data_IF_914218114015
#
_entry.id   IF_914218114015
#
_cell.length_a   1.000
_cell.length_b   1.000
_cell.length_c   1.000
_cell.angle_alpha   90.00
_cell.angle_beta   90.00
_cell.angle_gamma   90.00
#
_symmetry.space_group_name_H-M   'P 1'
#
loop_
_entity.id
_entity.type
_entity.pdbx_description
1 polymer ?
#
# COMPACT_ATOMS: atom_id res chain seq x y z
N UNK A 1 -38.89 28.41 -22.91
CA UNK A 1 -37.67 28.54 -23.38
C UNK A 1 -37.78 30.02 -23.27
N UNK A 2 -37.57 30.63 -22.15
CA UNK A 2 -37.33 31.91 -21.92
C UNK A 2 -35.99 32.40 -22.20
N UNK A 3 -36.12 34.15 -22.30
CA UNK A 3 -34.62 34.75 -22.39
C UNK A 3 -34.68 34.68 -21.13
N UNK A 4 -33.43 35.24 -21.08
CA UNK A 4 -32.31 35.91 -19.71
C UNK A 4 -33.32 37.02 -19.53
N UNK A 5 -32.98 37.47 -18.32
CA UNK A 5 -33.45 38.72 -18.17
C UNK A 5 -31.54 39.46 -17.72
N UNK A 6 -31.83 40.71 -18.71
CA UNK A 6 -30.78 41.59 -18.85
C UNK A 6 -30.10 41.30 -17.07
N UNK A 7 -28.72 40.75 -17.21
CA UNK A 7 -28.10 41.04 -15.98
C UNK A 7 -27.66 40.10 -15.23
N UNK A 8 -27.51 38.38 -16.21
CA UNK A 8 -27.39 37.10 -15.69
C UNK A 8 -27.14 37.07 -14.29
N UNK A 9 -26.58 35.77 -13.80
CA UNK A 9 -26.91 35.39 -12.60
C UNK A 9 -26.47 36.10 -11.45
N UNK A 10 -27.20 36.11 -10.23
CA UNK A 10 -27.47 37.37 -9.43
C UNK A 10 -26.62 36.74 -7.77
N UNK A 11 -25.78 37.58 -7.41
CA UNK A 11 -25.46 37.22 -5.93
C UNK A 11 -26.46 37.22 -4.96
N UNK A 12 -26.29 36.70 -3.68
CA UNK A 12 -27.23 36.60 -2.63
C UNK A 12 -27.65 38.08 -1.97
N UNK A 13 -29.05 38.25 -2.43
CA UNK A 13 -29.58 38.97 -1.73
C UNK A 13 -31.28 39.60 -2.58
N UNK A 14 -32.11 40.33 -1.97
CA UNK A 14 -33.40 40.38 -2.35
C UNK A 14 -33.45 40.87 -3.81
N UNK A 15 -34.05 40.06 -4.63
CA UNK A 15 -34.49 40.61 -5.75
C UNK A 15 -35.98 40.32 -6.05
N UNK A 16 -36.77 41.39 -6.69
CA UNK A 16 -37.65 41.68 -7.17
C UNK A 16 -38.64 40.41 -8.15
N UNK A 17 -39.11 39.39 -7.91
CA UNK A 17 -39.75 38.69 -9.42
C UNK A 17 -40.72 38.58 -9.30
N UNK A 18 -41.41 39.09 -10.74
CA UNK A 18 -43.00 39.18 -11.08
C UNK A 18 -43.43 37.89 -11.01
N UNK A 19 -44.67 37.77 -10.33
CA UNK A 19 -45.50 36.34 -9.91
C UNK A 19 -46.18 36.41 -11.16
N UNK A 20 -46.10 35.16 -11.83
CA UNK A 20 -46.87 34.63 -13.17
C UNK A 20 -45.50 34.64 -14.69
N UNK A 21 -45.05 35.74 -14.19
CA UNK A 21 -44.39 35.60 -15.96
C UNK A 21 -42.53 35.44 -15.47
N UNK A 22 -41.62 35.26 -14.18
CA UNK A 22 -40.38 35.09 -14.01
C UNK A 22 -40.65 34.19 -13.27
N UNK A 23 -39.47 32.98 -13.90
CA UNK A 23 -38.90 31.77 -13.20
C UNK A 23 -38.07 32.09 -12.40
N UNK A 24 -37.34 31.43 -11.37
CA UNK A 24 -35.96 31.52 -10.67
C UNK A 24 -35.49 30.47 -9.84
N UNK A 25 -34.58 30.45 -10.68
CA UNK A 25 -33.32 28.82 -10.02
C UNK A 25 -32.50 28.95 -9.41
N UNK A 26 -32.55 28.36 -7.98
CA UNK A 26 -31.62 28.67 -7.06
C UNK A 26 -30.60 27.59 -7.37
N UNK A 27 -30.00 27.74 -7.14
CA UNK A 27 -28.31 26.88 -8.10
C UNK A 27 -27.05 26.39 -6.60
N UNK A 28 -26.84 25.87 -6.22
CA UNK A 28 -26.00 25.82 -5.16
C UNK A 28 -24.32 25.67 -5.65
N UNK A 29 -23.67 26.29 -5.25
CA UNK A 29 -22.11 26.76 -5.33
C UNK A 29 -21.27 25.82 -4.81
N UNK A 30 -21.97 25.36 -3.82
CA UNK A 30 -20.82 24.55 -3.17
C UNK A 30 -20.55 23.38 -3.71
N UNK A 31 -19.42 22.63 -3.07
CA UNK A 31 -18.85 21.15 -3.51
C UNK A 31 -19.96 19.91 -2.99
N UNK A 32 -20.37 19.47 -3.93
CA UNK A 32 -21.10 18.27 -4.12
C UNK A 32 -20.89 16.70 -4.62
N UNK A 33 -21.04 15.84 -4.05
CA UNK A 33 -20.76 14.59 -4.15
C UNK A 33 -21.45 14.19 -4.77
N UNK A 34 -21.70 12.55 -5.57
CA UNK A 34 -22.86 11.82 -6.16
C UNK A 34 -21.59 10.42 -6.19
N UNK A 35 -22.31 9.67 -5.69
CA UNK A 35 -21.51 7.93 -6.21
C UNK A 35 -22.29 7.81 -7.81
N UNK A 36 -21.24 7.23 -8.74
CA UNK A 36 -21.28 6.77 -9.44
C UNK A 36 -21.78 5.15 -9.46
N UNK A 37 -23.02 4.84 -9.97
CA UNK A 37 -23.22 3.44 -9.58
C UNK A 37 -21.98 2.52 -10.38
N UNK A 38 -21.68 0.93 -10.23
CA UNK A 38 -20.81 0.13 -10.23
C UNK A 38 -21.36 -0.12 -11.94
N UNK A 39 -20.19 -0.07 -12.51
CA UNK A 39 -19.97 -1.12 -14.02
C UNK A 39 -19.02 -1.65 -13.89
N UNK A 40 -19.86 -2.73 -14.78
CA UNK A 40 -19.56 -3.92 -15.11
C UNK A 40 -18.32 -4.17 -16.59
N UNK A 41 -16.60 -3.94 -16.27
CA UNK A 41 -16.01 -4.01 -17.77
C UNK A 41 -15.50 -5.15 -18.14
N UNK A 42 -14.82 -5.27 -18.93
CA UNK A 42 -13.45 -5.75 -19.27
C UNK A 42 -12.74 -5.44 -19.51
N UNK A 43 -11.64 -5.52 -18.62
CA UNK A 43 -10.05 -4.60 -18.63
C UNK A 43 -9.23 -5.42 -20.09
N UNK A 44 -8.08 -4.25 -20.07
CA UNK A 44 -6.70 -4.74 -21.05
C UNK A 44 -6.23 -6.09 -21.00
N UNK A 45 -6.27 -7.07 -19.69
CA UNK A 45 -5.72 -7.62 -19.75
C UNK A 45 -7.06 -9.07 -19.93
N UNK A 46 -8.57 -8.68 -20.49
CA UNK A 46 -9.82 -9.49 -20.46
C UNK A 46 -10.05 -9.56 -19.08
N UNK A 47 -9.97 -9.39 -18.31
CA UNK A 47 -10.73 -9.60 -16.48
C UNK A 47 -11.88 -8.79 -16.67
N UNK A 48 -13.29 -9.70 -16.37
CA UNK A 48 -14.46 -8.90 -16.03
C UNK A 48 -14.28 -7.87 -14.14
N UNK A 49 -14.07 -6.86 -14.47
CA UNK A 49 -14.59 -6.29 -13.13
C UNK A 49 -15.49 -4.98 -12.89
N UNK A 50 -15.66 -5.01 -11.51
CA UNK A 50 -16.77 -4.45 -11.19
C UNK A 50 -16.49 -2.85 -10.51
N UNK A 51 -16.70 -1.54 -10.73
CA UNK A 51 -15.66 -0.59 -10.18
C UNK A 51 -16.85 0.22 -9.57
N UNK A 52 -16.94 0.90 -8.65
CA UNK A 52 -17.53 1.69 -8.53
C UNK A 52 -16.74 3.35 -8.10
N UNK A 53 -17.34 4.66 -8.30
CA UNK A 53 -16.89 5.92 -8.06
C UNK A 53 -17.60 6.42 -7.29
N UNK A 54 -17.00 7.68 -6.85
CA UNK A 54 -17.33 9.37 -6.48
C UNK A 54 -16.95 10.44 -6.77
N UNK A 55 -17.25 10.95 -7.32
CA UNK A 55 -17.50 11.99 -8.12
C UNK A 55 -17.70 13.52 -7.45
N UNK A 56 -16.55 14.20 -6.60
CA UNK A 56 -16.74 15.66 -6.55
C UNK A 56 -16.84 16.52 -7.63
N UNK A 57 -17.77 17.52 -7.24
CA UNK A 57 -18.38 18.66 -8.44
C UNK A 57 -18.71 20.22 -7.38
N UNK A 58 -18.45 21.14 -8.54
CA UNK A 58 -19.12 21.94 -8.14
C UNK A 58 -19.52 23.20 -9.57
N UNK A 59 -20.58 23.80 -8.71
CA UNK A 59 -20.53 24.69 -10.44
C UNK A 59 -19.78 25.63 -10.08
N UNK A 60 -18.94 25.91 -11.40
CA UNK A 60 -18.36 27.17 -11.45
C UNK A 60 -19.38 28.56 -12.06
N UNK A 61 -19.91 28.07 -13.12
CA UNK A 61 -20.69 29.30 -14.07
C UNK A 61 -22.67 28.71 -13.98
N UNK A 62 -23.09 29.64 -12.91
CA UNK A 62 -24.53 28.62 -12.63
C UNK A 62 -25.13 29.45 -14.20
N UNK A 63 -25.13 30.03 -15.01
CA UNK A 63 -25.42 30.58 -16.21
C UNK A 63 -25.66 29.45 -16.94
N UNK A 64 -24.52 29.08 -17.21
CA UNK A 64 -24.17 28.01 -18.22
C UNK A 64 -25.03 26.20 -18.04
N UNK A 65 -25.20 26.37 -16.27
CA UNK A 65 -25.25 25.17 -15.84
C UNK A 65 -26.87 24.64 -16.00
N UNK A 66 -27.97 25.97 -16.02
CA UNK A 66 -29.11 25.65 -16.33
C UNK A 66 -29.69 26.18 -17.96
N UNK A 67 -28.76 26.70 -18.62
CA UNK A 67 -28.94 27.36 -19.92
C UNK A 67 -28.60 25.86 -21.13
N UNK A 68 -27.36 25.45 -20.91
CA UNK A 68 -26.79 24.25 -22.06
C UNK A 68 -26.82 23.24 -21.54
N UNK A 69 -27.54 22.74 -20.26
CA UNK A 69 -28.26 21.70 -20.28
C UNK A 69 -29.37 21.50 -19.29
N UNK A 70 -30.19 20.54 -19.28
CA UNK A 70 -31.65 20.26 -19.05
C UNK A 70 -31.61 20.13 -17.48
N UNK A 71 -30.62 19.32 -17.24
CA UNK A 71 -30.13 18.67 -15.81
C UNK A 71 -28.60 18.44 -15.99
N UNK A 72 -27.88 19.22 -15.25
CA UNK A 72 -26.32 19.37 -15.10
C UNK A 72 -25.81 17.68 -14.31
N UNK A 73 -26.77 18.20 -13.46
CA UNK A 73 -26.76 16.65 -12.61
C UNK A 73 -26.59 15.42 -13.15
N UNK A 74 -27.65 15.34 -13.39
CA UNK A 74 -28.39 13.96 -14.56
C UNK A 74 -27.17 13.58 -15.77
N UNK A 75 -27.13 14.72 -16.58
CA UNK A 75 -25.90 14.47 -17.41
C UNK A 75 -24.69 14.40 -17.39
N UNK A 76 -24.06 14.94 -16.11
CA UNK A 76 -22.90 14.49 -15.34
C UNK A 76 -22.39 13.21 -15.08
N UNK A 77 -23.63 12.47 -14.46
CA UNK A 77 -23.56 11.48 -13.60
C UNK A 77 -23.61 10.05 -14.90
N UNK A 78 -24.13 10.78 -15.91
CA UNK A 78 -24.27 9.57 -17.35
C UNK A 78 -22.99 10.00 -17.78
N UNK A 79 -22.16 11.16 -17.73
CA UNK A 79 -20.73 11.12 -18.66
C UNK A 79 -19.85 10.54 -17.82
N UNK A 80 -19.97 10.91 -16.17
CA UNK A 80 -18.84 9.54 -15.12
C UNK A 80 -19.18 8.64 -15.69
N UNK A 81 -20.72 7.93 -15.75
CA UNK A 81 -20.11 6.30 -15.97
C UNK A 81 -19.91 5.70 -17.35
N UNK A 82 -19.97 6.64 -18.44
CA UNK A 82 -19.58 6.03 -19.44
C UNK A 82 -17.81 6.47 -19.53
N UNK A 83 -17.22 7.80 -19.11
CA UNK A 83 -15.97 8.02 -18.54
C UNK A 83 -15.16 6.97 -18.37
N UNK A 84 -15.76 6.45 -16.92
CA UNK A 84 -15.03 5.25 -16.26
C UNK A 84 -15.21 4.00 -16.68
N UNK A 85 -16.26 3.51 -17.86
CA UNK A 85 -16.51 2.33 -18.64
C UNK A 85 -14.83 2.54 -19.69
N UNK A 86 -14.93 3.80 -20.21
CA UNK A 86 -13.51 3.77 -20.97
C UNK A 86 -12.86 3.50 -20.35
N UNK A 87 -12.12 5.00 -19.42
CA UNK A 87 -10.34 4.27 -18.84
C UNK A 87 -10.44 3.24 -18.53
N UNK A 88 -11.66 2.55 -17.61
CA UNK A 88 -11.05 0.83 -17.06
C UNK A 88 -10.79 0.23 -18.14
N UNK A 89 -11.63 0.10 -19.86
CA UNK A 89 -11.30 -0.83 -20.49
C UNK A 89 -10.04 -0.97 -21.41
N UNK A 90 -8.91 0.38 -21.05
CA UNK A 90 -7.65 0.52 -21.26
C UNK A 90 -6.61 0.38 -20.49
N UNK A 91 -6.91 0.26 -19.42
CA UNK A 91 -6.63 -0.59 -17.97
C UNK A 91 -6.20 -1.44 -17.77
N UNK A 92 -4.95 -2.07 -17.38
CA UNK A 92 -4.90 -3.57 -16.53
C UNK A 92 -5.05 -3.77 -15.22
N UNK A 93 -5.81 -4.81 -15.16
CA UNK A 93 -6.29 -5.49 -13.54
C UNK A 93 -5.06 -4.84 -12.43
N UNK A 94 -4.08 -5.09 -12.95
CA UNK A 94 -2.67 -4.63 -11.90
C UNK A 94 -3.04 -3.29 -11.62
N UNK A 95 -3.09 -2.53 -12.94
CA UNK A 95 -3.05 -1.03 -12.56
C UNK A 95 -3.88 -0.43 -12.00
N UNK A 96 -5.50 -1.45 -12.13
CA UNK A 96 -6.40 -0.89 -11.32
C UNK A 96 -6.35 -1.01 -9.80
N UNK A 97 -5.44 -2.08 -9.37
CA UNK A 97 -5.25 -2.44 -7.99
C UNK A 97 -4.14 -1.52 -7.36
N UNK A 98 -3.15 -1.28 -7.95
CA UNK A 98 -2.08 -0.44 -7.07
C UNK A 98 -1.89 0.91 -7.81
N UNK A 99 -2.28 1.75 -9.27
CA UNK A 99 -2.24 2.82 -9.51
C UNK A 99 -3.60 3.59 -9.48
N UNK A 100 -4.63 3.70 -8.54
CA UNK A 100 -5.89 4.10 -8.32
C UNK A 100 -5.43 5.17 -8.57
N UNK A 101 -4.58 6.25 -7.89
CA UNK A 101 -4.57 7.37 -8.04
C UNK A 101 -4.42 8.31 -9.03
N UNK A 102 -3.85 7.64 -10.01
CA UNK A 102 -3.58 7.80 -11.58
C UNK A 102 -4.22 7.71 -12.02
N UNK A 103 -5.25 6.88 -12.17
CA UNK A 103 -6.66 6.54 -12.62
C UNK A 103 -7.49 7.69 -12.49
N UNK A 104 -7.86 7.74 -10.81
CA UNK A 104 -8.76 9.05 -10.84
C UNK A 104 -8.55 10.27 -11.46
N UNK A 105 -7.00 10.21 -11.20
CA UNK A 105 -6.82 11.76 -12.13
C UNK A 105 -6.93 11.66 -13.73
N UNK A 106 -6.44 10.97 -14.48
CA UNK A 106 -7.23 11.06 -15.84
C UNK A 106 -8.46 11.40 -15.91
N UNK A 107 -9.27 10.15 -15.18
CA UNK A 107 -10.53 10.46 -15.03
C UNK A 107 -11.40 11.95 -14.96
N UNK A 108 -10.66 12.46 -13.62
CA UNK A 108 -10.92 14.14 -13.31
C UNK A 108 -10.51 14.54 -14.51
N UNK A 109 -9.89 15.01 -15.16
CA UNK A 109 -9.38 15.46 -16.41
C UNK A 109 -10.17 15.37 -17.78
N UNK A 110 -10.24 14.34 -17.99
CA UNK A 110 -11.38 14.10 -19.20
C UNK A 110 -12.72 14.68 -18.19
N UNK A 111 -13.48 14.08 -17.25
CA UNK A 111 -14.70 14.30 -17.15
C UNK A 111 -14.59 16.37 -16.96
N UNK A 112 -13.63 16.93 -16.29
CA UNK A 112 -13.79 18.44 -16.01
C UNK A 112 -13.65 18.77 -17.87
N UNK A 113 -13.00 18.68 -18.36
CA UNK A 113 -12.91 19.18 -20.17
C UNK A 113 -14.28 19.13 -20.61
N UNK A 114 -15.28 17.88 -20.49
CA UNK A 114 -16.32 17.63 -21.05
C UNK A 114 -17.15 18.34 -20.37
N UNK A 115 -17.26 18.87 -18.88
CA UNK A 115 -18.32 19.37 -18.28
C UNK A 115 -18.20 20.63 -18.34
N UNK A 116 -17.19 21.49 -18.53
CA UNK A 116 -16.96 23.18 -18.58
C UNK A 116 -18.08 23.68 -19.43
N UNK A 117 -18.56 23.08 -20.42
CA UNK A 117 -19.50 23.95 -21.37
C UNK A 117 -20.57 23.88 -20.68
N UNK A 118 -20.82 22.72 -19.50
CA UNK A 118 -22.02 23.01 -18.50
C UNK A 118 -21.75 23.89 -17.34
N UNK A 119 -20.78 24.56 -16.77
CA UNK A 119 -20.65 25.61 -15.64
C UNK A 119 -20.49 24.37 -14.65
N UNK A 120 -20.04 23.45 -14.82
CA UNK A 120 -19.79 22.00 -13.83
C UNK A 120 -18.16 22.05 -14.00
N UNK A 121 -17.68 22.52 -11.86
CA UNK A 121 -15.97 22.32 -12.14
C UNK A 121 -16.08 20.72 -11.63
N UNK A 122 -15.39 19.62 -12.17
CA UNK A 122 -14.62 18.63 -11.45
C UNK A 122 -13.78 18.91 -10.54
N UNK A 123 -13.75 18.54 -8.97
CA UNK A 123 -12.66 18.81 -8.26
C UNK A 123 -11.89 17.73 -8.18
N UNK A 124 -12.35 16.44 -7.88
CA UNK A 124 -11.88 15.22 -7.66
C UNK A 124 -13.09 14.04 -8.30
N UNK A 125 -12.38 13.10 -7.94
CA UNK A 125 -13.23 11.74 -8.49
C UNK A 125 -12.00 10.78 -7.47
N UNK A 126 -12.90 9.90 -6.98
CA UNK A 126 -11.95 8.94 -6.06
C UNK A 126 -12.60 7.37 -6.60
N UNK A 127 -11.70 6.76 -6.79
CA UNK A 127 -12.48 4.95 -6.85
C UNK A 127 -12.76 4.61 -5.79
N UNK A 128 -13.60 3.99 -5.47
CA UNK A 128 -14.64 3.79 -4.10
C UNK A 128 -13.93 2.11 -3.74
N UNK A 129 -14.70 1.25 -5.03
CA UNK A 129 -14.39 -0.37 -4.66
C UNK A 129 -14.54 -0.97 -6.34
N UNK A 130 -13.00 -2.06 -6.13
CA UNK A 130 -12.56 -3.02 -7.53
C UNK A 130 -13.20 -4.29 -7.30
N UNK A 131 -14.41 -4.64 -7.67
CA UNK A 131 -14.95 -6.17 -6.89
C UNK A 131 -14.67 -6.98 -7.95
N UNK A 132 -14.09 -8.17 -7.80
CA UNK A 132 -13.72 -9.17 -9.09
C UNK A 132 -14.46 -10.53 -8.71
N UNK A 133 -14.99 -11.38 -10.02
CA UNK A 133 -15.70 -12.50 -9.75
C UNK A 133 -15.21 -12.99 -9.03
N UNK A 134 -15.56 -14.07 -7.54
CA UNK A 134 -14.91 -14.64 -6.61
C UNK A 134 -13.88 -15.98 -7.01
N UNK A 135 -14.05 -16.49 -8.07
CA UNK A 135 -13.19 -17.85 -8.57
C UNK A 135 -12.13 -16.90 -9.02
N UNK A 136 -11.89 -16.10 -9.94
CA UNK A 136 -10.50 -15.48 -9.91
C UNK A 136 -9.95 -14.95 -8.69
N UNK A 137 -10.77 -14.30 -7.70
CA UNK A 137 -10.02 -13.43 -6.37
C UNK A 137 -9.50 -14.53 -5.89
N UNK A 138 -10.28 -15.83 -5.71
CA UNK A 138 -9.39 -16.96 -5.02
C UNK A 138 -8.02 -17.46 -5.80
N UNK A 139 -8.22 -17.60 -6.77
CA UNK A 139 -6.81 -18.20 -7.84
C UNK A 139 -5.85 -17.28 -7.47
N UNK A 140 -6.37 -16.16 -7.60
CA UNK A 140 -5.60 -14.63 -7.25
C UNK A 140 -4.94 -14.38 -6.01
N UNK A 141 -5.45 -14.78 -5.29
CA UNK A 141 -4.65 -14.89 -3.80
C UNK A 141 -3.90 -16.08 -3.54
N UNK A 142 -4.51 -17.19 -3.89
CA UNK A 142 -3.70 -18.46 -3.72
C UNK A 142 -1.82 -18.05 -4.46
N UNK A 143 -2.25 -17.98 -5.84
CA UNK A 143 -0.84 -17.38 -6.42
C UNK A 143 -0.03 -16.65 -5.83
N UNK A 144 -0.42 -15.27 -5.24
CA UNK A 144 0.28 -14.03 -4.16
C UNK A 144 0.70 -14.54 -3.23
N UNK A 145 0.00 -15.62 -2.63
CA UNK A 145 0.59 -16.58 -1.18
C UNK A 145 1.82 -17.10 -1.61
N UNK A 146 1.66 -18.20 -2.78
CA UNK A 146 2.53 -18.99 -3.61
C UNK A 146 3.79 -18.09 -3.69
N UNK A 147 3.70 -17.10 -4.48
CA UNK A 147 5.01 -16.31 -4.73
C UNK A 147 5.29 -15.38 -4.04
N UNK A 148 4.56 -14.85 -2.86
CA UNK A 148 5.14 -14.19 -1.54
C UNK A 148 5.97 -15.48 -0.52
N UNK A 149 5.46 -16.66 -0.70
CA UNK A 149 6.51 -17.55 0.35
C UNK A 149 7.29 -18.12 -0.57
N UNK A 150 7.28 -18.15 -1.56
CA UNK A 150 8.44 -18.51 -2.26
C UNK A 150 9.90 -17.28 -2.32
N UNK A 151 9.34 -15.89 -2.62
CA UNK A 151 10.12 -14.83 -2.01
C UNK A 151 10.81 -15.00 -0.93
N UNK A 152 9.72 -14.90 -0.04
CA UNK A 152 10.67 -14.84 1.45
C UNK A 152 11.42 -15.81 1.96
N UNK A 153 11.36 -17.02 1.01
CA UNK A 153 12.37 -18.54 1.13
C UNK A 153 13.67 -18.37 0.50
N UNK A 154 13.46 -17.07 -0.32
CA UNK A 154 14.91 -17.02 -1.07
C UNK A 154 15.48 -15.65 -0.80
N UNK A 155 14.87 -14.75 -0.48
CA UNK A 155 15.22 -13.99 0.61
C UNK A 155 16.08 -14.31 2.18
N UNK A 156 15.41 -15.45 2.84
CA UNK A 156 16.03 -16.19 3.96
C UNK A 156 17.02 -16.72 3.37
N UNK A 157 17.24 -17.68 2.81
CA UNK A 157 18.52 -18.13 2.27
C UNK A 157 19.67 -16.94 1.78
N UNK A 158 19.60 -15.62 1.04
CA UNK A 158 20.27 -14.80 0.68
C UNK A 158 21.03 -14.32 2.08
N UNK A 159 19.87 -14.49 3.18
CA UNK A 159 19.95 -13.23 3.99
C UNK A 159 21.17 -14.40 4.80
N UNK A 160 20.83 -15.67 4.91
CA UNK A 160 21.79 -16.54 6.10
C UNK A 160 22.98 -16.89 5.32
N UNK A 161 23.10 -16.81 3.99
CA UNK A 161 24.46 -16.83 3.11
C UNK A 161 25.03 -15.34 3.71
N UNK A 162 24.85 -13.99 3.64
CA UNK A 162 25.74 -13.24 3.69
C UNK A 162 25.64 -13.02 5.26
N UNK A 163 24.88 -13.39 5.94
CA UNK A 163 25.39 -13.26 7.75
C UNK A 163 26.34 -14.50 7.66
N UNK A 164 26.54 -15.49 7.38
CA UNK A 164 27.36 -16.78 7.37
C UNK A 164 28.71 -15.94 6.96
N UNK A 165 28.74 -15.42 5.54
CA UNK A 165 30.00 -14.73 5.23
C UNK A 165 30.75 -13.70 6.08
N UNK A 166 29.58 -13.12 6.69
CA UNK A 166 30.13 -11.99 7.36
C UNK A 166 31.12 -12.74 8.90
N UNK A 167 30.33 -14.16 9.37
CA UNK A 167 30.76 -15.00 10.22
C UNK A 167 31.81 -15.43 10.27
N UNK A 168 32.22 -15.58 8.58
CA UNK A 168 33.27 -16.41 8.49
C UNK A 168 34.76 -15.29 8.14
N UNK A 169 34.19 -14.28 7.89
CA UNK A 169 35.34 -12.94 7.55
C UNK A 169 35.63 -12.51 9.03
N UNK A 170 34.75 -12.13 10.22
CA UNK A 170 34.87 -12.36 11.29
C UNK A 170 35.94 -12.88 12.13
N UNK A 171 35.51 -14.23 11.94
CA UNK A 171 36.30 -15.60 11.95
C UNK A 171 37.76 -15.35 12.03
N UNK A 172 38.12 -14.99 10.06
CA UNK A 172 39.40 -15.14 10.34
C UNK A 172 40.19 -14.13 10.86
N UNK A 173 39.74 -13.01 10.40
CA UNK A 173 40.38 -11.93 11.57
C UNK A 173 40.32 -12.09 13.14
N UNK A 174 39.84 -12.95 13.57
CA UNK A 174 39.57 -12.77 14.79
C UNK A 174 40.89 -14.17 15.05
N UNK A 175 41.04 -15.01 14.10
CA UNK A 175 42.24 -15.94 14.04
C UNK A 175 43.40 -15.45 13.50
N UNK A 176 43.34 -14.35 13.26
CA UNK A 176 44.83 -13.66 13.00
C UNK A 176 45.76 -12.65 14.49
N UNK A 177 44.67 -12.53 14.94
CA UNK A 177 45.28 -12.03 16.37
C UNK A 177 44.34 -13.05 17.43
N UNK A 178 45.18 -13.15 18.28
CA UNK A 178 44.79 -14.51 19.05
C UNK A 178 44.41 -12.93 20.69
N UNK A 179 44.96 -12.44 20.43
CA UNK A 179 44.35 -11.47 21.79
C UNK A 179 42.98 -10.67 21.23
N UNK A 180 42.23 -10.90 20.19
CA UNK A 180 40.73 -10.89 19.85
C UNK A 180 39.95 -11.69 20.07
N UNK A 181 40.53 -13.41 20.36
CA UNK A 181 39.77 -14.17 20.33
C UNK A 181 40.13 -14.33 22.42
N UNK A 182 40.61 -13.77 22.77
CA UNK A 182 40.88 -13.36 24.40
C UNK A 182 40.00 -12.57 24.47
N UNK A 183 39.46 -11.33 24.43
CA UNK A 183 38.76 -10.33 24.50
C UNK A 183 37.36 -10.89 24.21
N UNK A 184 37.03 -11.71 23.32
CA UNK A 184 35.35 -12.14 23.07
C UNK A 184 35.18 -12.99 24.11
N UNK A 185 35.95 -14.23 24.84
CA UNK A 185 35.80 -14.73 25.41
C UNK A 185 35.64 -13.93 27.16
N UNK A 186 36.28 -13.19 27.20
CA UNK A 186 35.88 -12.09 28.48
C UNK A 186 34.68 -11.47 28.00
N UNK A 187 34.42 -11.05 27.22
CA UNK A 187 32.94 -10.51 26.70
C UNK A 187 31.76 -11.41 26.98
N UNK A 188 31.92 -12.39 26.19
CA UNK A 188 30.96 -13.30 27.06
C UNK A 188 30.88 -13.92 28.03
N UNK A 189 32.04 -14.48 28.79
CA UNK A 189 31.81 -14.03 30.34
C UNK A 189 30.79 -13.19 31.08
N UNK A 190 31.39 -12.00 30.60
CA UNK A 190 30.64 -10.93 31.30
C UNK A 190 29.01 -10.82 30.37
N UNK A 191 28.57 -11.02 29.50
CA UNK A 191 27.23 -11.49 29.36
C UNK A 191 26.61 -12.49 30.01
N UNK A 192 26.97 -13.37 30.14
CA UNK A 192 26.80 -14.77 30.52
C UNK A 192 26.75 -14.63 32.44
N UNK A 193 27.23 -13.98 32.96
CA UNK A 193 27.45 -12.95 34.10
C UNK A 193 26.17 -11.81 34.63
N UNK A 194 26.23 -11.47 33.74
CA UNK A 194 24.32 -10.08 33.67
C UNK A 194 23.62 -11.37 33.48
N UNK A 195 23.25 -12.46 32.92
CA UNK A 195 22.20 -13.52 32.72
C UNK A 195 21.99 -14.08 34.39
N UNK A 196 21.40 -14.06 34.87
CA UNK A 196 21.49 -14.10 36.81
C UNK A 196 20.80 -16.05 36.12
N UNK A 197 21.93 -16.53 36.09
CA UNK A 197 21.79 -18.08 36.26
C UNK A 197 23.07 -18.31 36.96
N UNK A 198 22.57 -19.42 38.18
CA UNK A 198 23.36 -19.47 39.59
C UNK A 198 24.71 -20.81 39.49
N UNK A 199 24.72 -21.42 37.67
CA UNK A 199 25.05 -22.19 37.73
C UNK A 199 26.28 -21.83 36.49
N UNK A 200 27.48 -21.46 36.73
CA UNK A 200 28.56 -21.47 35.78
C UNK A 200 29.32 -22.16 35.66
N UNK A 201 29.06 -22.80 34.11
CA UNK A 201 29.49 -23.75 33.54
C UNK A 201 30.68 -23.16 32.91
N UNK A 202 32.10 -23.15 33.21
CA UNK A 202 33.04 -23.15 32.57
C UNK A 202 33.79 -24.16 31.87
N UNK A 203 33.94 -23.28 30.71
CA UNK A 203 34.82 -24.32 29.21
C UNK A 203 36.30 -23.76 29.81
N UNK A 204 37.23 -24.39 30.40
CA UNK A 204 38.47 -24.56 30.30
C UNK A 204 38.86 -25.27 29.28
N UNK A 205 40.22 -24.23 28.41
CA UNK A 205 40.81 -24.99 27.23
C UNK A 205 41.72 -26.09 27.93
N UNK A 206 41.75 -27.06 27.23
CA UNK A 206 42.39 -28.27 27.51
C UNK A 206 43.58 -28.15 27.72
N UNK A 207 44.45 -26.81 27.01
CA UNK A 207 45.66 -26.61 27.21
C UNK A 207 45.90 -26.21 28.05
N UNK A 208 45.50 -25.82 29.31
CA UNK A 208 45.53 -25.14 30.62
C UNK A 208 45.34 -26.07 31.49
N UNK A 209 45.19 -27.51 30.96
CA UNK A 209 44.50 -28.47 32.06
C UNK A 209 46.26 -29.64 31.80
N UNK A 210 46.79 -29.42 30.86
CA UNK A 210 48.06 -30.16 29.97
C UNK A 210 49.31 -30.25 31.41
N UNK A 211 49.32 -29.19 31.93
CA UNK A 211 50.61 -29.20 32.92
C UNK A 211 49.99 -29.88 34.15
N UNK A 212 48.52 -29.87 34.64
CA UNK A 212 48.19 -30.18 35.46
C UNK A 212 47.67 -31.71 35.76
N UNK A 213 47.79 -32.57 34.50
CA UNK A 213 47.74 -34.45 34.54
C UNK A 213 49.13 -34.58 34.76
N UNK A 214 50.01 -33.99 34.20
CA UNK A 214 51.29 -34.46 34.45
C UNK A 214 52.01 -34.10 36.12
N UNK A 215 51.52 -33.77 36.20
CA UNK A 215 51.78 -33.69 38.23
C UNK A 215 50.77 -34.66 38.86
N UNK A 216 50.36 -35.74 37.95
CA UNK A 216 49.06 -36.76 39.44
C UNK A 216 50.91 -37.74 39.23
N UNK A 217 51.01 -38.21 40.25
CA UNK A 217 52.00 -39.26 41.01
C UNK A 217 51.66 -40.78 40.44
N UNK A 218 52.18 -41.75 39.76
CA UNK A 218 51.53 -42.70 39.22
C UNK A 218 51.41 -44.12 40.04
N UNK A 219 51.16 -44.02 41.43
CA UNK A 219 51.62 -44.60 42.69
C UNK A 219 49.81 -44.96 42.86
N UNK A 220 49.12 -44.73 42.12
CA UNK A 220 47.59 -45.45 42.47
C UNK A 220 46.59 -46.22 41.61
N UNK A 221 47.07 -46.57 40.79
CA UNK A 221 47.08 -47.77 39.75
C UNK A 221 47.79 -49.39 39.33
N UNK A 222 48.31 -50.08 40.69
CA UNK A 222 48.55 -50.97 41.19
C UNK A 222 47.86 -51.53 42.54
N UNK A 223 46.57 -51.74 42.52
CA UNK A 223 45.98 -52.45 43.47
C UNK A 223 44.95 -52.79 43.20
N UNK A 224 44.46 -53.26 42.00
CA UNK A 224 43.17 -53.94 41.27
C UNK A 224 43.25 -54.86 40.09
N UNK A 225 43.68 -55.65 40.23
CA UNK A 225 44.51 -56.79 39.64
C UNK A 225 44.56 -58.12 39.98
N UNK A 226 44.21 -58.20 41.82
CA UNK A 226 43.94 -59.71 42.28
C UNK A 226 42.46 -59.65 43.33
N UNK A 227 41.32 -59.65 42.62
CA UNK A 227 40.24 -60.61 43.61
C UNK A 227 39.08 -60.26 42.73
#
# INVERSE_FOLDING_TARGET
MGRLRSGGARGPGVFFVLPCIDEYCKVDLRTVSFDVPPQEVLTKDSVTVSVDAVVYYRISDPLKAVIQVANYSHSTRLLAATTLRNVLGTRNLSELLTEREAISHTMQVSLDEATDPWGVKVERVEIKDVSLPMQLQRAMAAEAEASREARAKVIAAEGEMKASRALKEASDIMSESPAALQLRYLQTLNTISSEKNSTIVFPLPLEVLYPFCDFLPQSALRKKQRL
#
